data_IF_401496505164
#
_entry.id   IF_401496505164
#
_cell.length_a   1.000
_cell.length_b   1.000
_cell.length_c   1.000
_cell.angle_alpha   90.00
_cell.angle_beta   90.00
_cell.angle_gamma   90.00
#
_symmetry.space_group_name_H-M   'P 1'
#
loop_
_entity.id
_entity.type
_entity.pdbx_description
1 polymer ?
#
# COMPACT_ATOMS: atom_id res chain seq x y z
N UNK A 1 17.47 -8.01 -45.83
CA UNK A 1 18.27 -7.61 -44.53
C UNK A 1 18.39 -6.06 -44.07
N UNK A 2 17.32 -6.36 -43.03
CA UNK A 2 16.70 -4.78 -42.31
C UNK A 2 16.98 -4.85 -40.85
N UNK A 3 17.76 -4.17 -40.61
CA UNK A 3 18.13 -3.65 -39.25
C UNK A 3 17.11 -2.60 -39.08
N UNK A 4 16.45 -3.35 -37.70
CA UNK A 4 14.94 -2.37 -37.56
C UNK A 4 15.61 -1.04 -36.61
N UNK A 5 14.61 -0.09 -36.72
CA UNK A 5 15.54 1.19 -36.22
C UNK A 5 14.92 1.24 -33.91
N UNK A 6 14.88 0.34 -33.67
CA UNK A 6 15.00 -0.22 -32.18
C UNK A 6 16.21 1.00 -31.31
N UNK A 7 17.52 0.36 -31.34
CA UNK A 7 18.59 0.98 -31.17
C UNK A 7 18.71 2.63 -30.97
N UNK A 8 18.39 3.41 -31.81
CA UNK A 8 18.08 4.68 -31.42
C UNK A 8 17.05 5.72 -30.82
N UNK A 9 15.90 4.95 -30.51
CA UNK A 9 15.01 5.24 -29.05
C UNK A 9 15.86 5.25 -27.84
N UNK A 10 16.73 3.89 -27.71
CA UNK A 10 17.18 3.76 -26.35
C UNK A 10 18.51 4.68 -26.17
N UNK A 11 18.98 5.12 -26.99
CA UNK A 11 19.90 6.20 -26.97
C UNK A 11 19.75 7.56 -26.62
N UNK A 12 18.31 8.21 -27.22
CA UNK A 12 17.84 9.23 -26.94
C UNK A 12 16.86 9.43 -25.93
N UNK A 13 16.75 8.55 -25.01
CA UNK A 13 16.29 8.46 -23.75
C UNK A 13 16.91 8.42 -22.78
N UNK A 14 18.21 7.62 -22.89
CA UNK A 14 19.50 8.02 -21.86
C UNK A 14 20.51 9.34 -21.92
N UNK A 15 20.05 10.23 -22.68
CA UNK A 15 20.92 11.79 -22.67
C UNK A 15 19.44 12.85 -21.93
N UNK A 16 18.32 12.41 -21.68
CA UNK A 16 17.29 13.26 -21.04
C UNK A 16 17.32 13.10 -19.36
N UNK A 17 17.45 12.09 -18.72
CA UNK A 17 17.51 11.87 -17.50
C UNK A 17 18.43 11.48 -16.56
N UNK A 18 19.78 11.32 -17.19
CA UNK A 18 20.57 11.21 -16.61
C UNK A 18 22.26 12.62 -16.38
N UNK A 19 21.71 13.17 -15.34
CA UNK A 19 22.82 14.04 -15.46
C UNK A 19 23.93 13.46 -14.74
N UNK A 20 25.29 13.00 -15.29
CA UNK A 20 26.61 12.49 -14.86
C UNK A 20 27.13 13.64 -13.53
N UNK A 21 27.41 13.11 -13.00
CA UNK A 21 28.69 14.00 -12.34
C UNK A 21 29.15 13.19 -11.45
N UNK A 22 30.61 12.77 -11.40
CA UNK A 22 30.75 11.89 -10.33
C UNK A 22 31.36 12.21 -8.90
N UNK A 23 30.92 11.45 -7.73
CA UNK A 23 31.31 11.19 -6.29
C UNK A 23 32.68 11.34 -5.96
N UNK A 24 33.57 11.97 -5.65
CA UNK A 24 34.71 12.20 -4.80
C UNK A 24 34.59 12.76 -3.65
N UNK A 25 35.15 12.66 -2.33
CA UNK A 25 34.80 13.25 -1.11
C UNK A 25 35.52 14.30 -0.39
N UNK A 26 34.88 14.98 0.04
CA UNK A 26 35.67 15.79 0.64
C UNK A 26 34.87 16.62 1.96
N UNK A 27 35.12 15.95 3.29
CA UNK A 27 34.44 17.02 4.91
C UNK A 27 35.62 17.37 5.11
N UNK A 28 35.56 18.52 6.46
CA UNK A 28 35.13 19.49 6.48
C UNK A 28 35.13 20.94 6.36
N UNK A 29 34.17 21.78 6.60
CA UNK A 29 34.94 23.25 6.98
C UNK A 29 34.02 23.94 7.60
N UNK A 30 33.99 24.11 8.88
CA UNK A 30 33.27 25.04 9.79
C UNK A 30 33.38 26.92 9.61
N UNK A 31 32.13 27.09 9.24
CA UNK A 31 31.79 28.76 9.10
C UNK A 31 30.73 29.06 9.88
N UNK A 32 30.86 29.20 11.25
CA UNK A 32 29.78 30.07 12.16
C UNK A 32 29.36 31.30 11.00
N UNK A 33 28.04 31.25 10.91
CA UNK A 33 27.29 33.12 10.54
C UNK A 33 26.23 32.85 12.06
N UNK A 34 26.09 34.19 13.16
CA UNK A 34 25.14 34.42 13.78
C UNK A 34 23.81 35.02 13.34
N UNK A 35 23.03 34.62 13.59
CA UNK A 35 21.59 35.39 13.57
C UNK A 35 20.72 35.24 12.67
N UNK A 36 19.46 33.98 12.91
CA UNK A 36 18.16 34.09 13.46
C UNK A 36 17.58 33.29 14.26
N UNK A 37 17.35 33.34 15.48
CA UNK A 37 16.45 32.47 16.74
C UNK A 37 15.24 32.29 16.45
N UNK A 38 14.62 31.38 14.78
CA UNK A 38 13.34 30.98 15.45
C UNK A 38 13.51 29.80 16.20
N UNK A 39 12.44 29.95 17.57
CA UNK A 39 12.21 29.21 18.00
C UNK A 39 10.75 28.27 17.58
N UNK A 40 11.49 27.32 16.79
CA UNK A 40 11.06 26.51 16.47
C UNK A 40 10.99 25.35 18.11
N UNK A 41 9.73 25.35 18.62
CA UNK A 41 9.62 24.51 19.23
C UNK A 41 9.60 22.93 18.66
N UNK A 42 11.06 22.28 19.14
CA UNK A 42 10.83 20.54 18.79
C UNK A 42 10.11 20.05 19.76
N UNK A 43 8.80 20.06 19.44
CA UNK A 43 7.50 19.63 19.91
C UNK A 43 7.71 18.07 19.61
N UNK A 44 8.09 17.20 21.10
CA UNK A 44 8.18 15.67 20.77
C UNK A 44 7.40 15.21 19.67
N UNK A 45 7.89 14.22 19.38
CA UNK A 45 6.70 13.55 18.30
C UNK A 45 6.09 13.01 19.56
N UNK A 46 4.20 13.21 18.51
CA UNK A 46 3.33 12.74 19.60
C UNK A 46 3.61 11.30 19.15
N UNK A 47 3.48 10.90 20.70
CA UNK A 47 3.37 8.83 20.44
C UNK A 47 2.02 8.77 20.54
N UNK A 48 2.12 7.46 19.68
CA UNK A 48 0.49 7.03 19.44
C UNK A 48 1.22 5.52 20.17
N UNK A 49 -0.69 5.29 21.23
CA UNK A 49 -0.69 4.37 21.28
C UNK A 49 -1.53 3.40 20.34
N UNK A 50 -0.56 2.18 19.56
CA UNK A 50 -1.66 1.04 18.86
C UNK A 50 -2.21 0.04 19.77
N UNK A 51 -3.42 -0.26 19.82
CA UNK A 51 -3.95 -1.20 20.61
C UNK A 51 -2.98 -2.59 20.52
N UNK A 52 -2.79 -3.39 21.12
CA UNK A 52 -2.06 -4.94 21.09
C UNK A 52 -2.81 -5.83 20.26
N UNK A 53 -3.83 -6.13 20.41
CA UNK A 53 -4.47 -6.46 19.81
C UNK A 53 -4.92 -6.18 18.44
N UNK A 54 -4.27 -5.13 17.66
CA UNK A 54 -4.82 -4.87 16.18
C UNK A 54 -3.27 -5.28 15.62
N UNK A 55 -3.29 -6.07 14.59
CA UNK A 55 -2.30 -7.01 14.06
C UNK A 55 -1.75 -6.24 12.40
N UNK A 56 -2.91 -5.21 12.60
CA UNK A 56 -2.29 -4.37 11.41
C UNK A 56 -3.62 -3.43 10.23
N UNK A 57 -3.08 -2.47 9.71
CA UNK A 57 -4.45 -1.69 9.05
C UNK A 57 -4.00 -1.55 7.55
N UNK A 58 -4.88 -2.17 7.27
CA UNK A 58 -4.93 -2.23 5.64
C UNK A 58 -5.79 -1.46 4.49
N UNK A 59 -5.31 -0.42 4.12
CA UNK A 59 -5.85 0.74 2.57
C UNK A 59 -6.22 0.16 1.97
N UNK A 60 -7.37 -0.41 1.71
CA UNK A 60 -8.15 -1.09 0.36
C UNK A 60 -9.00 -0.03 -0.66
N UNK A 61 -8.72 -0.93 -1.77
CA UNK A 61 -9.73 -0.09 -2.95
C UNK A 61 -9.43 -0.04 -4.19
N UNK A 62 -10.63 0.69 -4.87
CA UNK A 62 -10.16 0.62 -6.80
C UNK A 62 -8.90 1.34 -7.02
N UNK A 63 -7.90 1.50 -7.79
CA UNK A 63 -7.26 2.52 -8.32
C UNK A 63 -7.34 3.66 -8.03
N UNK A 64 -6.46 4.65 -8.00
CA UNK A 64 -6.88 5.90 -8.17
C UNK A 64 -7.10 6.48 -7.29
N UNK A 65 -7.92 5.69 -5.82
CA UNK A 65 -8.82 6.26 -5.11
C UNK A 65 -7.76 6.79 -3.66
N UNK A 66 -6.98 7.37 -3.91
CA UNK A 66 -5.50 8.34 -3.40
C UNK A 66 -4.92 7.24 -2.25
N UNK A 67 -4.82 5.62 -1.95
CA UNK A 67 -4.44 4.67 -0.94
C UNK A 67 -3.10 5.04 -0.48
N UNK A 68 -2.28 5.02 -1.92
CA UNK A 68 -1.29 5.23 -1.35
C UNK A 68 -0.17 6.34 -0.48
N UNK A 69 -0.98 7.26 -1.08
CA UNK A 69 -1.19 8.90 -0.46
C UNK A 69 -1.89 8.98 0.95
N UNK A 70 -3.05 8.25 1.12
CA UNK A 70 -3.20 7.69 2.70
C UNK A 70 -2.10 6.82 3.85
N UNK A 71 -2.07 5.87 3.02
CA UNK A 71 -1.00 5.06 3.71
C UNK A 71 0.34 5.72 4.07
N UNK A 72 1.36 6.24 3.39
CA UNK A 72 2.11 7.30 3.67
C UNK A 72 2.21 8.21 4.75
N UNK A 73 0.95 8.89 4.38
CA UNK A 73 0.62 10.00 5.56
C UNK A 73 0.49 9.26 6.89
N UNK A 74 -0.29 8.35 7.02
CA UNK A 74 -0.26 7.71 8.25
C UNK A 74 0.92 6.53 8.55
N UNK A 75 2.00 6.47 8.00
CA UNK A 75 3.15 6.01 7.91
C UNK A 75 3.75 6.68 8.74
N UNK A 76 3.99 7.90 8.54
CA UNK A 76 4.68 9.75 9.05
C UNK A 76 3.80 9.46 9.88
N UNK A 77 2.64 10.18 10.24
CA UNK A 77 1.97 10.10 11.19
C UNK A 77 2.17 9.41 12.12
N UNK A 78 2.33 8.07 12.42
CA UNK A 78 2.56 7.00 13.64
C UNK A 78 3.92 6.76 13.70
N UNK A 79 4.39 7.57 12.98
CA UNK A 79 6.11 7.19 13.13
C UNK A 79 6.52 5.58 12.58
N UNK A 80 6.00 5.29 12.00
CA UNK A 80 6.35 3.32 11.57
C UNK A 80 8.05 3.19 10.79
N UNK A 81 8.23 2.30 11.17
CA UNK A 81 9.63 1.92 10.28
C UNK A 81 9.08 1.39 8.91
N UNK A 82 10.27 1.46 8.35
CA UNK A 82 10.01 1.24 6.83
C UNK A 82 9.56 -0.64 6.49
N UNK A 83 10.20 -1.30 7.86
CA UNK A 83 9.96 -2.75 8.12
C UNK A 83 8.07 -2.90 8.52
N UNK A 84 7.68 -1.93 9.09
CA UNK A 84 5.96 -1.88 9.48
C UNK A 84 5.43 -1.38 8.01
N UNK A 85 5.60 -0.76 6.95
CA UNK A 85 4.85 -0.43 6.08
C UNK A 85 5.10 -0.76 4.47
N UNK A 86 4.26 -1.92 4.23
CA UNK A 86 4.69 -2.41 2.73
C UNK A 86 3.31 -1.72 2.06
N UNK A 87 4.26 -1.28 1.18
CA UNK A 87 4.27 -0.62 -0.14
C UNK A 87 2.84 -1.51 -1.16
N UNK A 88 2.09 -1.00 -2.11
CA UNK A 88 1.65 -1.87 -2.94
C UNK A 88 2.74 -2.90 -3.83
N UNK A 89 2.40 -3.86 -3.46
CA UNK A 89 2.94 -4.86 -4.12
C UNK A 89 3.23 -5.24 -5.11
N UNK A 90 1.31 -5.75 -5.89
CA UNK A 90 1.15 -5.48 -6.85
C UNK A 90 1.80 -4.97 -8.17
N UNK A 91 2.30 -3.57 -8.31
CA UNK A 91 3.34 -2.72 -8.77
C UNK A 91 4.93 -3.34 -8.80
N UNK A 92 4.62 -3.39 -7.63
CA UNK A 92 6.42 -4.40 -8.00
C UNK A 92 6.43 -5.40 -8.73
N UNK A 93 5.64 -6.38 -8.80
CA UNK A 93 4.85 -7.81 -9.08
C UNK A 93 4.98 -7.51 -10.86
N UNK A 94 4.11 -6.34 -10.89
CA UNK A 94 4.26 -6.26 -12.77
C UNK A 94 5.54 -5.57 -13.26
N UNK A 95 6.29 -4.80 -12.45
CA UNK A 95 7.81 -4.33 -12.69
C UNK A 95 8.58 -5.91 -13.14
N UNK A 96 9.05 -6.57 -12.07
CA UNK A 96 9.83 -7.33 -12.30
C UNK A 96 9.44 -9.10 -13.39
N UNK A 97 7.71 -8.65 -13.25
CA UNK A 97 7.36 -10.11 -14.33
C UNK A 97 7.35 -9.58 -15.90
N UNK A 98 6.65 -10.59 -16.67
CA UNK A 98 6.23 -10.36 -18.00
C UNK A 98 4.50 -10.01 -17.74
N UNK A 99 4.02 -9.43 -16.61
CA UNK A 99 2.80 -9.18 -16.68
C UNK A 99 2.29 -7.64 -17.39
N UNK A 100 1.77 -7.85 -18.06
CA UNK A 100 1.22 -6.27 -18.92
C UNK A 100 -0.38 -6.01 -18.56
N UNK A 101 -0.74 -4.93 -18.45
CA UNK A 101 -1.93 -4.05 -18.26
C UNK A 101 -3.32 -5.69 -18.92
N UNK A 102 -2.89 -5.96 -20.01
CA UNK A 102 -3.59 -6.76 -20.70
C UNK A 102 -3.71 -8.44 -19.63
N UNK A 103 -3.30 -8.45 -18.76
CA UNK A 103 -2.87 -9.99 -17.71
C UNK A 103 -3.55 -9.89 -16.57
N UNK A 104 -3.73 -8.47 -16.41
CA UNK A 104 -4.61 -7.60 -14.86
C UNK A 104 -5.86 -8.19 -14.43
N UNK A 105 -6.82 -9.14 -15.64
CA UNK A 105 -8.40 -9.91 -15.28
C UNK A 105 -7.69 -11.44 -15.31
N UNK A 106 -6.63 -12.04 -15.46
CA UNK A 106 -5.81 -13.38 -15.27
C UNK A 106 -5.64 -13.79 -14.42
N UNK A 107 -6.16 -15.07 -14.05
CA UNK A 107 -6.29 -15.96 -12.80
C UNK A 107 -4.57 -15.81 -12.28
N UNK A 108 -3.79 -16.13 -12.91
CA UNK A 108 -2.21 -16.90 -13.12
C UNK A 108 -1.57 -15.36 -12.21
N UNK A 109 -1.67 -13.95 -13.08
CA UNK A 109 -1.53 -12.47 -12.65
C UNK A 109 -1.82 -12.34 -10.94
N UNK A 110 -3.38 -12.42 -10.63
CA UNK A 110 -3.53 -12.68 -9.59
C UNK A 110 -2.81 -13.39 -8.78
N UNK A 111 -3.00 -15.04 -8.89
CA UNK A 111 -2.13 -15.82 -7.73
C UNK A 111 -0.70 -14.99 -7.33
N UNK A 112 -0.27 -14.54 -8.50
CA UNK A 112 0.84 -14.17 -8.38
C UNK A 112 1.06 -12.64 -7.38
N UNK A 113 0.27 -12.02 -7.61
CA UNK A 113 0.06 -10.46 -6.61
C UNK A 113 0.08 -11.53 -5.03
N UNK A 114 -1.26 -12.10 -5.38
CA UNK A 114 -1.61 -12.53 -3.57
C UNK A 114 -0.96 -13.36 -2.77
N UNK A 115 0.28 -14.06 -3.86
CA UNK A 115 1.38 -15.00 -2.98
C UNK A 115 2.43 -13.62 -2.68
N UNK A 116 2.89 -13.34 -3.56
CA UNK A 116 3.70 -11.51 -3.26
C UNK A 116 3.41 -11.10 -1.86
N UNK A 117 2.03 -10.84 -2.03
CA UNK A 117 1.56 -9.64 -0.90
C UNK A 117 1.23 -10.48 0.45
N UNK A 118 1.48 -11.56 0.37
CA UNK A 118 1.31 -12.55 1.68
C UNK A 118 2.67 -13.09 2.24
N UNK A 119 3.82 -13.34 1.21
CA UNK A 119 5.09 -13.11 1.63
C UNK A 119 5.59 -11.77 2.10
N UNK A 120 5.53 -10.96 1.59
CA UNK A 120 5.84 -9.51 1.55
C UNK A 120 5.28 -9.65 3.37
N UNK A 121 4.15 -9.86 3.75
CA UNK A 121 3.51 -9.97 5.03
C UNK A 121 4.42 -10.11 6.12
N UNK A 122 3.92 -11.94 5.54
CA UNK A 122 5.28 -12.77 6.79
C UNK A 122 6.35 -12.40 6.67
N UNK A 123 7.25 -12.18 5.69
CA UNK A 123 8.73 -11.39 6.16
C UNK A 123 8.82 -10.55 6.87
N UNK A 124 7.86 -8.94 6.71
CA UNK A 124 7.65 -7.93 7.66
C UNK A 124 7.54 -8.57 9.34
N UNK A 125 6.70 -9.47 9.27
CA UNK A 125 6.53 -10.87 10.68
C UNK A 125 7.92 -11.03 11.52
N UNK A 126 8.07 -11.57 10.52
CA UNK A 126 9.44 -12.34 11.35
C UNK A 126 10.28 -11.81 11.05
N UNK A 127 10.62 -10.55 10.38
CA UNK A 127 11.85 -9.72 10.81
C UNK A 127 11.84 -9.14 12.34
N UNK A 128 10.54 -8.25 12.57
CA UNK A 128 10.09 -7.73 13.84
C UNK A 128 10.70 -9.22 14.96
N UNK A 129 9.97 -10.34 14.84
CA UNK A 129 10.44 -11.48 15.73
C UNK A 129 11.66 -11.28 16.30
N UNK A 130 12.38 -11.61 14.72
CA UNK A 130 13.50 -11.51 15.08
C UNK A 130 14.70 -10.46 15.98
N UNK A 131 13.95 -9.11 15.71
CA UNK A 131 14.66 -7.96 16.83
C UNK A 131 14.35 -8.15 18.18
N UNK A 132 14.18 -9.33 18.65
CA UNK A 132 13.24 -9.17 20.20
C UNK A 132 12.70 -8.31 20.46
N UNK A 133 12.08 -7.80 19.75
CA UNK A 133 10.87 -6.43 20.20
C UNK A 133 9.88 -7.68 20.95
N UNK A 134 9.38 -7.16 21.97
CA UNK A 134 7.99 -7.64 22.76
C UNK A 134 6.98 -7.25 22.47
N UNK A 135 7.50 -5.68 21.97
CA UNK A 135 6.00 -5.45 21.05
C UNK A 135 4.91 -5.86 19.99
N UNK A 136 3.99 -6.08 20.25
CA UNK A 136 3.07 -6.98 19.12
C UNK A 136 3.25 -5.91 18.20
N UNK A 137 3.13 -6.85 17.19
CA UNK A 137 3.90 -6.10 15.60
C UNK A 137 2.88 -5.71 15.01
N UNK A 138 2.47 -4.51 14.43
CA UNK A 138 1.65 -3.86 13.61
C UNK A 138 2.24 -3.48 12.11
N UNK A 139 1.57 -4.02 11.52
CA UNK A 139 2.16 -3.09 10.18
C UNK A 139 0.85 -2.48 9.36
N UNK A 140 1.50 -1.52 8.63
CA UNK A 140 0.70 -0.78 7.41
C UNK A 140 0.68 -1.37 6.11
N UNK A 141 -0.15 -1.49 5.64
CA UNK A 141 -0.52 -2.14 4.02
C UNK A 141 -1.41 -1.37 3.33
N UNK A 142 -0.49 -0.73 1.82
CA UNK A 142 -1.33 -0.56 0.78
C UNK A 142 -1.82 -1.37 -0.08
N UNK A 143 -2.60 -1.77 0.36
CA UNK A 143 -3.71 -3.39 -0.36
C UNK A 143 -3.28 -4.24 0.50
N UNK A 144 -4.64 -4.97 0.01
CA UNK A 144 -4.31 -6.78 0.78
C UNK A 144 -3.77 -7.77 -0.49
N UNK A 145 -3.88 -9.10 0.21
CA UNK A 145 -4.04 -10.23 -0.41
C UNK A 145 -5.51 -10.34 -0.91
N UNK A 146 -6.27 -9.56 -0.56
CA UNK A 146 -8.13 -9.42 -1.22
C UNK A 146 -7.75 -9.12 -2.49
N UNK A 147 -7.12 -7.73 -2.59
CA UNK A 147 -7.75 -7.40 -3.96
C UNK A 147 -7.25 -7.71 -4.89
N UNK A 148 -6.68 -9.23 -5.22
CA UNK A 148 -6.41 -10.26 -6.29
C UNK A 148 -7.69 -10.92 -6.90
N UNK A 149 -8.24 -11.42 -5.18
CA UNK A 149 -9.45 -11.84 -5.39
C UNK A 149 -11.00 -11.34 -5.73
N UNK A 150 -10.92 -10.04 -5.90
CA UNK A 150 -11.70 -9.00 -6.53
C UNK A 150 -11.59 -8.44 -7.89
N UNK A 151 -10.23 -8.43 -8.25
CA UNK A 151 -9.63 -8.16 -9.66
C UNK A 151 -10.17 -10.07 -10.55
N UNK A 152 -10.15 -10.59 -9.61
CA UNK A 152 -10.05 -12.18 -10.47
C UNK A 152 -11.96 -12.55 -10.65
N UNK A 153 -13.06 -12.04 -9.62
CA UNK A 153 -13.99 -11.97 -9.45
C UNK A 153 -14.96 -10.53 -10.72
N UNK A 154 -14.05 -9.77 -10.76
CA UNK A 154 -14.58 -8.86 -11.94
C UNK A 154 -14.10 -8.77 -12.99
N UNK A 155 -13.14 -10.04 -13.51
CA UNK A 155 -12.80 -10.96 -14.63
C UNK A 155 -13.60 -11.64 -15.35
N UNK A 156 -13.99 -10.69 -16.73
CA UNK A 156 -14.93 -11.46 -17.87
C UNK A 156 -14.64 -12.73 -18.08
N UNK A 157 -13.08 -12.98 -18.14
CA UNK A 157 -12.62 -14.46 -18.73
C UNK A 157 -12.69 -15.51 -17.15
N UNK A 158 -12.49 -14.94 -16.45
CA UNK A 158 -12.25 -16.02 -15.36
C UNK A 158 -13.25 -15.79 -14.13
N UNK A 159 -14.55 -16.75 -14.26
CA UNK A 159 -15.58 -16.58 -14.02
C UNK A 159 -15.74 -17.10 -12.10
N UNK A 160 -14.57 -18.16 -12.18
CA UNK A 160 -14.15 -19.11 -11.30
C UNK A 160 -12.37 -18.79 -10.19
N UNK A 161 -12.00 -17.71 -10.52
CA UNK A 161 -10.79 -17.42 -10.37
C UNK A 161 -10.36 -16.74 -8.63
N UNK A 162 -11.94 -15.81 -8.26
CA UNK A 162 -11.89 -15.28 -7.21
C UNK A 162 -11.85 -16.26 -5.93
N UNK A 163 -13.12 -17.57 -6.22
CA UNK A 163 -13.01 -18.76 -5.67
C UNK A 163 -12.05 -19.76 -5.24
N UNK A 164 -11.48 -19.65 -6.66
CA UNK A 164 -9.61 -20.78 -6.66
C UNK A 164 -9.02 -20.26 -5.62
N UNK A 165 -8.45 -18.56 -5.79
CA UNK A 165 -7.69 -17.43 -5.15
C UNK A 165 -8.32 -17.87 -3.46
N UNK A 166 -9.30 -18.17 -3.27
CA UNK A 166 -10.28 -17.94 -1.82
C UNK A 166 -9.83 -19.17 -1.41
N UNK A 167 -10.39 -20.12 -1.83
CA UNK A 167 -9.97 -21.37 -1.49
C UNK A 167 -8.37 -21.81 -1.24
N UNK A 168 -7.18 -20.86 -1.52
CA UNK A 168 -6.18 -21.49 -1.74
C UNK A 168 -5.29 -21.52 -0.24
N UNK A 169 -4.63 -22.51 0.19
CA UNK A 169 -3.92 -22.72 0.98
C UNK A 169 -3.41 -21.60 1.82
N UNK A 170 -2.60 -20.99 1.10
CA UNK A 170 -2.16 -19.56 1.24
C UNK A 170 -3.16 -18.42 1.84
N UNK A 171 -4.20 -18.32 1.12
CA UNK A 171 -5.25 -17.33 1.55
C UNK A 171 -6.05 -17.95 2.66
N UNK A 172 -6.05 -19.10 2.51
CA UNK A 172 -6.37 -19.45 4.29
C UNK A 172 -5.91 -19.16 5.15
N UNK A 173 -4.45 -19.32 5.06
CA UNK A 173 -3.08 -19.04 6.33
C UNK A 173 -3.25 -17.30 6.80
N UNK A 174 -3.69 -16.65 6.35
CA UNK A 174 -3.23 -15.20 6.29
C UNK A 174 -4.77 -14.99 7.04
N UNK A 175 -6.57 -15.19 6.61
CA UNK A 175 -7.38 -14.83 7.50
C UNK A 175 -7.45 -14.86 9.12
N UNK A 176 -6.53 -15.89 10.07
CA UNK A 176 -6.41 -15.07 11.26
C UNK A 176 -5.52 -13.73 11.37
N UNK A 177 -5.06 -13.41 10.83
CA UNK A 177 -4.15 -12.40 10.42
C UNK A 177 -4.93 -11.30 10.52
N UNK A 178 -6.14 -11.50 8.83
CA UNK A 178 -6.86 -10.05 8.78
C UNK A 178 -7.90 -10.33 9.55
N UNK A 179 -8.58 -11.06 10.38
CA UNK A 179 -9.32 -11.08 11.39
C UNK A 179 -9.63 -9.80 12.65
N UNK A 180 -7.85 -9.88 12.80
CA UNK A 180 -7.45 -9.09 14.03
C UNK A 180 -7.04 -7.72 13.40
N UNK A 181 -7.29 -7.37 12.14
CA UNK A 181 -6.36 -6.66 11.37
C UNK A 181 -7.83 -5.45 11.12
N UNK A 182 -7.80 -3.93 10.75
CA UNK A 182 -8.71 -3.31 9.85
C UNK A 182 -8.52 -3.01 8.62
N UNK A 183 -9.54 -2.91 8.11
CA UNK A 183 -9.58 -2.36 6.87
C UNK A 183 -10.11 -1.34 6.39
N UNK A 184 -9.84 -0.51 5.53
CA UNK A 184 -10.08 1.12 5.60
C UNK A 184 -10.01 0.45 4.04
N UNK A 185 -11.94 0.58 3.08
CA UNK A 185 -12.20 0.30 1.93
C UNK A 185 -12.32 2.21 1.36
N UNK A 186 -11.78 2.37 0.53
CA UNK A 186 -11.67 3.69 -0.07
C UNK A 186 -12.32 3.68 -0.93
N UNK A 187 -13.62 4.77 -1.20
CA UNK A 187 -14.32 4.64 -2.51
C UNK A 187 -13.34 5.68 -3.44
N UNK A 188 -13.75 5.28 -4.86
CA UNK A 188 -13.51 6.02 -5.52
C UNK A 188 -13.99 7.37 -5.93
N UNK A 189 -12.78 8.46 -5.90
CA UNK A 189 -13.46 10.21 -5.92
C UNK A 189 -13.22 10.24 -7.69
N UNK A 190 -14.47 10.63 -7.81
CA UNK A 190 -14.17 10.46 -9.56
C UNK A 190 -13.26 11.99 -10.05
N UNK A 191 -13.06 12.83 -9.28
CA UNK A 191 -11.79 13.97 -9.77
C UNK A 191 -10.17 13.17 -9.56
N UNK A 192 -10.14 12.17 -9.17
CA UNK A 192 -8.69 11.62 -8.72
C UNK A 192 -8.50 10.24 -9.42
N UNK A 193 -9.45 10.04 -10.61
CA UNK A 193 -8.95 9.23 -11.76
C UNK A 193 -7.93 9.99 -12.93
N UNK A 194 -6.76 9.56 -12.68
CA UNK A 194 -5.74 9.46 -13.38
C UNK A 194 -5.53 7.79 -14.11
N UNK A 195 -5.42 8.18 -15.55
CA UNK A 195 -5.35 6.35 -16.47
C UNK A 195 -3.94 6.17 -15.63
N UNK A 196 -3.24 5.42 -15.15
CA UNK A 196 -2.05 5.36 -14.61
C UNK A 196 -1.32 4.28 -16.09
N UNK A 197 -2.21 4.05 -16.82
CA UNK A 197 -1.53 3.13 -17.99
C UNK A 197 -1.82 1.86 -17.38
N UNK A 198 -1.45 1.38 -16.43
CA UNK A 198 -0.93 -0.07 -15.53
C UNK A 198 -2.75 -0.61 -15.37
N UNK A 199 -3.72 0.35 -15.00
CA UNK A 199 -4.84 -0.47 -14.67
C UNK A 199 -6.18 0.56 -14.61
N UNK A 200 -6.60 -0.11 -16.35
CA UNK A 200 -7.95 -0.21 -16.10
C UNK A 200 -8.65 -1.14 -16.40
N UNK A 201 -9.33 -1.71 -14.57
CA UNK A 201 -10.43 -2.64 -15.41
C UNK A 201 -11.60 -2.04 -15.57
N UNK A 202 -12.63 -3.36 -16.22
CA UNK A 202 -14.21 -2.38 -16.20
C UNK A 202 -14.68 -1.92 -15.30
N UNK A 203 -15.41 -1.28 -15.42
CA UNK A 203 -16.64 -0.19 -14.30
C UNK A 203 -16.24 -0.40 -12.86
N UNK A 204 -14.76 0.91 -11.94
CA UNK A 204 -14.56 0.70 -10.50
C UNK A 204 -16.06 0.52 -9.96
N UNK A 205 -17.49 1.31 -10.33
CA UNK A 205 -18.44 0.88 -9.79
C UNK A 205 -18.86 0.00 -8.63
N UNK A 206 -18.61 -1.21 -9.01
CA UNK A 206 -18.55 -2.97 -8.77
C UNK A 206 -17.43 -3.03 -7.56
N UNK A 207 -16.11 -2.57 -7.61
CA UNK A 207 -15.45 -2.97 -6.77
C UNK A 207 -15.58 -2.96 -5.57
N UNK A 208 -16.28 -1.55 -4.79
CA UNK A 208 -16.20 -2.28 -3.55
C UNK A 208 -17.67 -3.04 -3.33
N UNK A 209 -18.21 -2.94 -3.22
CA UNK A 209 -19.39 -4.19 -3.49
C UNK A 209 -18.78 -5.35 -3.60
N UNK A 210 -17.85 -5.85 -4.02
CA UNK A 210 -17.17 -7.04 -4.29
C UNK A 210 -16.16 -7.33 -3.29
N UNK A 211 -15.38 -6.41 -3.26
CA UNK A 211 -14.47 -6.25 -1.72
C UNK A 211 -15.14 -6.26 -0.86
N UNK A 212 -16.16 -5.78 -0.19
CA UNK A 212 -17.30 -6.06 0.80
C UNK A 212 -18.01 -7.41 0.90
N UNK A 213 -18.21 -8.06 -0.25
CA UNK A 213 -18.50 -9.35 -0.41
C UNK A 213 -17.46 -10.47 0.69
N UNK A 214 -15.63 -10.43 0.09
CA UNK A 214 -15.14 -10.56 0.64
C UNK A 214 -14.55 -10.78 1.65
N UNK A 215 -14.74 -9.17 2.24
CA UNK A 215 -14.49 -9.34 3.81
C UNK A 215 -15.11 -9.68 4.66
N UNK A 216 -16.54 -9.54 4.70
CA UNK A 216 -18.06 -10.12 5.14
C UNK A 216 -17.57 -11.63 5.03
N UNK A 217 -17.75 -12.17 3.50
CA UNK A 217 -17.47 -14.06 3.59
C UNK A 217 -16.12 -14.32 4.99
N UNK A 218 -15.09 -13.63 5.32
CA UNK A 218 -13.88 -13.88 5.49
C UNK A 218 -14.33 -13.49 7.20
N UNK A 219 -15.03 -12.83 7.72
CA UNK A 219 -15.43 -12.00 8.80
C UNK A 219 -14.60 -10.85 9.14
N UNK A 220 -13.79 -10.23 8.21
CA UNK A 220 -12.75 -9.21 8.84
C UNK A 220 -13.77 -7.88 8.90
N UNK A 221 -13.53 -7.07 10.16
CA UNK A 221 -13.91 -5.85 10.42
C UNK A 221 -13.29 -5.24 9.10
N UNK A 222 -13.89 -4.29 8.69
CA UNK A 222 -13.71 -2.99 7.44
C UNK A 222 -14.54 -1.79 8.25
N UNK A 223 -13.88 -0.55 7.62
CA UNK A 223 -14.52 0.88 7.86
C UNK A 223 -14.52 1.31 6.16
N UNK A 224 -15.62 2.47 5.93
CA UNK A 224 -15.73 2.88 4.37
C UNK A 224 -15.06 4.20 5.13
N UNK A 225 -14.30 4.76 4.10
CA UNK A 225 -14.30 5.91 3.22
C UNK A 225 -14.96 6.69 2.43
N UNK A 226 -15.61 7.02 2.34
CA UNK A 226 -16.41 7.41 0.97
C UNK A 226 -15.92 8.70 0.51
N UNK A 227 -16.38 9.36 -0.88
CA UNK A 227 -15.71 10.60 -1.61
C UNK A 227 -16.20 11.85 -1.02
N UNK A 228 -16.43 12.08 -0.34
CA UNK A 228 -16.83 13.15 0.95
C UNK A 228 -16.25 13.77 1.47
N UNK A 229 -15.17 13.14 2.10
CA UNK A 229 -13.97 13.25 2.84
C UNK A 229 -12.82 13.42 1.84
N UNK A 230 -12.70 14.59 1.90
CA UNK A 230 -11.13 14.61 0.49
C UNK A 230 -9.96 15.12 1.48
N UNK A 231 -10.35 15.59 2.59
CA UNK A 231 -9.03 15.96 3.15
C UNK A 231 -8.07 15.37 3.61
N UNK A 232 -6.81 15.27 3.25
CA UNK A 232 -6.19 14.20 4.52
C UNK A 232 -5.85 14.04 5.44
N UNK A 233 -5.79 15.21 6.57
CA UNK A 233 -5.89 15.44 7.72
C UNK A 233 -7.31 14.61 8.39
N UNK A 234 -8.35 14.90 7.91
CA UNK A 234 -9.89 14.50 8.07
C UNK A 234 -9.66 12.43 8.39
N UNK A 235 -9.05 12.42 6.81
CA UNK A 235 -9.03 11.02 6.49
C UNK A 235 -7.95 10.10 7.35
N UNK A 236 -6.81 10.79 7.97
CA UNK A 236 -6.65 10.30 8.86
C UNK A 236 -6.76 9.93 10.17
N UNK A 237 -7.16 11.66 10.64
CA UNK A 237 -8.23 11.41 11.78
C UNK A 237 -9.35 9.78 12.02
N UNK A 238 -9.59 9.75 10.92
CA UNK A 238 -11.13 9.04 10.81
C UNK A 238 -10.72 8.03 11.16
N UNK A 239 -9.54 7.06 10.17
CA UNK A 239 -8.43 5.91 10.73
C UNK A 239 -8.29 5.52 12.23
N UNK A 240 -7.62 6.77 12.15
CA UNK A 240 -6.77 6.87 14.04
C UNK A 240 -8.13 6.09 14.58
N UNK A 241 -8.98 7.06 14.47
CA UNK A 241 -10.22 7.16 15.92
C UNK A 241 -11.12 5.41 15.28
N UNK A 242 -11.22 5.19 14.16
CA UNK A 242 -11.94 4.00 13.73
C UNK A 242 -10.69 2.71 14.36
N UNK A 243 -9.58 2.74 14.34
CA UNK A 243 -8.45 1.77 14.97
C UNK A 243 -8.10 1.99 16.30
N UNK A 244 -8.72 3.07 17.11
CA UNK A 244 -8.80 2.91 18.82
C UNK A 244 -7.07 3.80 18.68
N UNK A 245 -6.39 4.29 17.60
CA UNK A 245 -4.90 4.61 18.05
C UNK A 245 -5.54 6.19 18.41
N UNK A 246 -5.11 6.23 20.07
CA UNK A 246 -4.93 7.73 20.41
C UNK A 246 -3.20 8.42 20.56
N UNK A 247 -3.34 9.31 20.74
CA UNK A 247 -2.60 10.59 21.19
C UNK A 247 -2.23 10.20 22.91
N UNK A 248 -0.66 10.17 23.25
CA UNK A 248 -0.71 10.06 24.37
C UNK A 248 -0.21 11.46 24.52
N UNK A 249 -1.15 11.75 26.24
CA UNK A 249 -0.97 12.81 26.73
C UNK A 249 -2.68 13.42 26.70
N UNK A 250 -3.60 13.15 26.19
CA UNK A 250 -4.93 13.71 26.22
C UNK A 250 -5.66 12.91 27.51
N UNK A 251 -5.33 13.63 28.19
CA UNK A 251 -6.47 12.66 29.86
C UNK A 251 -6.88 14.03 29.92
#
# INVERSE_FOLDING_TARGET
PLVTPILMWLWQWRQRFCPRTPFLPQSPTWLVLPGIMSKDIQRAPDAYIIPPHLTGLYVVGPSSSGKTTLCKALALHLHLSPDQHISEVARSVMRSSSFTRDHVDKLEMQKTIMLAQITAEQNARNQASATGSSDPLFLLCDRSAIDPLVYAALSATESTGAETLAGSSEMQSILPVYRRAIFVLLYPVKEWFEDDGIRSLADPSNYPLTYKHYLNQFGIQYYELDSSLKDLDGRINAVLSWANIMLTGTS
#
